data_IF_490817903958
#
_entry.id   IF_490817903958
#
_cell.length_a   1.000
_cell.length_b   1.000
_cell.length_c   1.000
_cell.angle_alpha   90.00
_cell.angle_beta   90.00
_cell.angle_gamma   90.00
#
_symmetry.space_group_name_H-M   'P 1'
#
loop_
_entity.id
_entity.type
_entity.pdbx_description
1 polymer ?
#
# COMPACT_ATOMS: atom_id res chain seq x y z
N UNK A 1 4.59 11.22 16.83
CA UNK A 1 3.95 9.99 16.78
C UNK A 1 4.67 8.69 16.66
N UNK A 2 3.94 7.70 17.41
CA UNK A 2 4.00 6.16 17.53
C UNK A 2 2.99 5.31 16.89
N UNK A 3 4.00 4.41 16.24
CA UNK A 3 3.01 3.55 15.71
C UNK A 3 3.46 2.10 15.59
N UNK A 4 2.51 1.16 16.72
CA UNK A 4 2.68 0.07 17.57
C UNK A 4 1.90 -0.86 16.71
N UNK A 5 2.53 -2.28 17.09
CA UNK A 5 1.70 -3.48 16.27
C UNK A 5 1.46 -4.32 17.41
N UNK A 6 0.50 -4.80 17.37
CA UNK A 6 -0.26 -5.91 18.90
C UNK A 6 0.08 -6.69 17.67
N UNK A 7 0.15 -8.05 18.38
CA UNK A 7 -0.49 -9.52 17.60
C UNK A 7 -1.06 -10.09 18.76
N UNK A 8 -2.23 -10.17 17.78
CA UNK A 8 -3.43 -11.08 18.74
C UNK A 8 -3.55 -12.66 17.75
N UNK A 9 -3.18 -13.72 18.36
CA UNK A 9 -3.43 -14.80 18.21
C UNK A 9 -4.55 -15.44 17.87
N UNK A 10 -5.30 -15.51 16.53
CA UNK A 10 -6.41 -16.09 16.70
C UNK A 10 -6.76 -16.83 16.87
N UNK A 11 -6.28 -18.20 17.06
CA UNK A 11 -6.66 -19.31 18.16
C UNK A 11 -7.58 -20.34 16.80
N UNK A 12 -7.81 -20.23 16.23
CA UNK A 12 -8.63 -19.82 14.97
C UNK A 12 -8.18 -21.57 14.32
N UNK A 13 -8.95 -22.50 14.20
CA UNK A 13 -8.90 -23.92 14.42
C UNK A 13 -9.46 -24.06 12.47
N UNK A 14 -10.14 -23.14 12.32
CA UNK A 14 -11.11 -23.19 10.67
C UNK A 14 -11.49 -21.38 10.51
N UNK A 15 -11.52 -21.69 9.33
CA UNK A 15 -11.79 -20.37 8.60
C UNK A 15 -13.42 -19.77 9.34
N UNK A 16 -13.09 -18.30 9.86
CA UNK A 16 -14.61 -17.66 10.36
C UNK A 16 -14.69 -16.75 9.29
N UNK A 17 -15.93 -16.03 9.78
CA UNK A 17 -16.09 -14.37 9.13
C UNK A 17 -16.59 -13.93 10.08
N UNK A 18 -15.80 -12.33 9.78
CA UNK A 18 -16.07 -11.66 11.00
C UNK A 18 -16.96 -10.38 9.89
N UNK A 19 -18.06 -10.16 10.83
CA UNK A 19 -19.44 -9.18 10.29
C UNK A 19 -19.35 -8.09 11.34
N UNK A 20 -18.40 -7.78 11.85
CA UNK A 20 -18.12 -5.85 12.53
C UNK A 20 -16.89 -6.57 13.37
N UNK A 21 -16.41 -5.33 14.00
CA UNK A 21 -15.01 -5.13 15.37
C UNK A 21 -15.61 -4.09 16.15
N UNK A 22 -15.46 -3.95 17.46
CA UNK A 22 -15.45 -2.90 18.41
C UNK A 22 -14.41 -2.67 19.12
N UNK A 23 -14.07 -0.95 19.01
CA UNK A 23 -12.46 -1.31 19.12
C UNK A 23 -12.90 -0.07 20.88
N UNK A 24 -12.03 -0.51 21.82
CA UNK A 24 -12.79 0.42 23.19
C UNK A 24 -11.05 0.48 23.25
N UNK A 25 -10.38 1.74 23.19
CA UNK A 25 -8.79 2.88 23.92
C UNK A 25 -8.89 2.45 25.25
N UNK A 26 -7.74 2.15 25.87
CA UNK A 26 -7.91 2.75 27.52
C UNK A 26 -8.11 3.94 27.57
N UNK A 27 -6.91 4.29 26.43
CA UNK A 27 -6.51 6.50 26.53
C UNK A 27 -6.89 6.97 25.56
N UNK A 28 -8.06 7.41 25.34
CA UNK A 28 -8.76 8.05 24.46
C UNK A 28 -7.59 9.38 24.04
N UNK A 29 -6.57 9.59 25.39
CA UNK A 29 -6.11 10.91 24.51
C UNK A 29 -4.95 10.66 23.86
N UNK A 30 -4.59 9.25 24.38
CA UNK A 30 -3.43 9.09 23.09
C UNK A 30 -3.57 8.38 22.21
N UNK A 31 -3.97 7.29 22.06
CA UNK A 31 -4.64 6.37 20.73
C UNK A 31 -5.35 7.56 19.90
N UNK A 32 -4.67 7.63 18.40
CA UNK A 32 -5.14 8.23 17.66
C UNK A 32 -6.39 7.53 16.40
N UNK A 33 -5.66 6.68 16.06
CA UNK A 33 -6.56 5.55 14.83
C UNK A 33 -5.52 4.14 15.41
N UNK A 34 -6.68 3.54 14.63
CA UNK A 34 -5.78 1.95 14.77
C UNK A 34 -6.56 1.21 13.19
N UNK A 35 -5.75 0.22 13.14
CA UNK A 35 -5.97 -0.53 11.93
C UNK A 35 -6.04 -1.93 12.63
N UNK A 36 -7.42 -2.76 12.12
CA UNK A 36 -6.75 -4.48 11.71
C UNK A 36 -6.56 -4.79 10.36
N UNK A 37 -5.13 -5.36 10.71
CA UNK A 37 -5.10 -6.49 9.41
C UNK A 37 -4.91 -7.90 10.24
N UNK A 38 -4.59 -8.91 9.21
CA UNK A 38 -4.73 -10.12 9.01
C UNK A 38 -2.98 -10.57 8.45
N UNK A 39 -2.60 -11.57 9.15
CA UNK A 39 -1.48 -11.80 8.81
C UNK A 39 -1.53 -13.36 8.76
N UNK A 40 -1.55 -13.98 7.61
CA UNK A 40 -1.26 -15.55 7.12
C UNK A 40 -0.15 -16.40 7.10
N UNK A 41 0.55 -15.21 7.18
CA UNK A 41 2.14 -15.91 6.90
C UNK A 41 3.28 -16.17 8.46
N UNK A 42 2.44 -15.70 9.79
CA UNK A 42 2.86 -15.74 11.03
C UNK A 42 4.13 -14.48 11.16
N UNK A 43 4.58 -14.16 10.11
CA UNK A 43 5.42 -12.97 10.02
C UNK A 43 5.60 -11.66 11.10
N UNK A 44 4.28 -11.27 11.40
CA UNK A 44 4.27 -10.33 12.35
C UNK A 44 4.34 -11.02 13.88
N UNK A 45 3.78 -11.93 13.73
CA UNK A 45 4.27 -12.57 15.12
C UNK A 45 5.79 -12.93 15.45
N UNK A 46 6.41 -13.49 14.44
CA UNK A 46 7.94 -13.63 14.72
C UNK A 46 8.50 -12.54 14.97
N UNK A 47 7.81 -10.95 15.20
CA UNK A 47 8.84 -9.98 15.17
C UNK A 47 8.08 -9.32 16.67
N UNK A 48 7.10 -10.03 17.12
CA UNK A 48 6.36 -9.28 18.05
C UNK A 48 7.14 -10.48 19.02
N UNK A 49 7.06 -11.73 18.84
CA UNK A 49 8.48 -12.60 19.43
C UNK A 49 9.99 -12.28 20.07
N UNK A 50 10.10 -11.44 19.11
CA UNK A 50 11.71 -10.71 18.85
C UNK A 50 11.93 -10.18 19.53
N UNK A 51 10.77 -8.92 19.92
CA UNK A 51 10.54 -7.94 20.88
C UNK A 51 9.60 -8.26 22.14
N UNK A 52 10.19 -9.88 22.42
CA UNK A 52 9.63 -9.72 23.30
C UNK A 52 7.88 -9.88 24.18
N UNK A 53 7.53 -10.09 22.68
CA UNK A 53 5.70 -10.41 23.34
C UNK A 53 5.12 -9.26 23.49
N UNK A 54 4.97 -7.87 23.25
CA UNK A 54 4.69 -6.57 23.33
C UNK A 54 4.51 -5.81 22.15
N UNK A 55 4.51 -6.28 20.87
CA UNK A 55 4.61 -6.09 19.84
C UNK A 55 5.78 -5.49 19.31
N UNK A 56 5.99 -4.60 18.14
CA UNK A 56 6.65 -4.05 17.64
C UNK A 56 6.42 -2.49 16.90
N UNK A 57 7.42 -1.99 16.84
CA UNK A 57 7.37 -0.70 16.02
C UNK A 57 7.31 -0.75 14.49
N UNK A 58 6.63 0.51 13.88
CA UNK A 58 6.45 0.76 12.67
C UNK A 58 5.24 1.64 11.99
N UNK A 59 5.42 2.41 11.17
CA UNK A 59 4.71 2.89 10.55
C UNK A 59 3.93 2.24 9.31
N UNK A 60 5.11 1.78 8.49
CA UNK A 60 4.53 0.39 7.64
C UNK A 60 4.43 -1.19 8.32
N UNK A 61 3.61 -1.74 7.99
CA UNK A 61 4.13 -3.46 8.90
C UNK A 61 4.82 -3.74 8.36
N UNK A 62 6.05 -4.20 9.38
CA UNK A 62 6.87 -4.80 8.31
C UNK A 62 7.16 -6.49 8.44
N UNK A 63 5.85 -6.49 7.93
CA UNK A 63 5.20 -8.09 8.04
C UNK A 63 4.45 -8.30 6.67
N UNK A 64 3.52 -9.61 6.43
CA UNK A 64 3.00 -9.41 5.51
C UNK A 64 1.12 -9.17 5.95
N UNK A 65 0.80 -8.48 7.01
CA UNK A 65 -0.29 -8.04 7.42
C UNK A 65 -1.30 -7.04 6.59
N UNK A 66 -2.28 -7.53 5.89
CA UNK A 66 -2.96 -6.86 5.43
C UNK A 66 -4.35 -6.55 5.78
N UNK A 67 -4.78 -5.29 5.37
CA UNK A 67 -6.63 -4.88 5.88
C UNK A 67 -7.06 -5.88 4.88
N UNK A 68 -8.06 -6.59 5.72
CA UNK A 68 -9.53 -7.25 4.59
C UNK A 68 -9.68 -6.72 4.04
N UNK A 69 -9.85 -7.87 2.85
CA UNK A 69 -10.44 -7.58 0.92
C UNK A 69 -11.63 -6.68 0.95
N UNK A 70 -10.93 -5.18 0.37
CA UNK A 70 -11.95 -4.06 0.17
C UNK A 70 -12.77 -3.92 1.91
N UNK A 71 -12.44 -3.93 2.63
CA UNK A 71 -13.15 -3.40 4.19
C UNK A 71 -12.01 -2.36 4.28
N UNK A 72 -13.11 -1.43 5.33
CA UNK A 72 -12.43 -0.40 5.77
C UNK A 72 -12.16 -0.81 7.45
N UNK A 73 -11.31 -1.67 7.61
CA UNK A 73 -11.10 -2.24 9.11
C UNK A 73 -10.02 -0.96 10.05
N UNK A 74 -10.65 0.10 10.12
CA UNK A 74 -9.86 1.14 10.66
C UNK A 74 -10.79 1.98 12.17
N UNK A 75 -10.00 2.24 12.76
CA UNK A 75 -10.94 2.95 13.89
C UNK A 75 -10.57 4.37 14.38
N UNK A 76 -11.77 4.77 14.18
CA UNK A 76 -10.58 6.52 14.56
C UNK A 76 -11.88 7.44 15.71
N UNK A 77 -11.44 7.99 16.64
CA UNK A 77 -12.27 8.57 17.65
C UNK A 77 -13.37 9.10 17.34
N UNK A 78 -14.62 8.48 18.02
CA UNK A 78 -15.30 8.81 18.17
C UNK A 78 -16.39 7.52 17.05
N UNK A 79 -16.05 7.26 16.48
CA UNK A 79 -16.44 5.66 15.89
C UNK A 79 -17.20 5.17 16.68
N UNK A 80 -18.08 4.37 16.31
CA UNK A 80 -19.41 3.69 16.67
C UNK A 80 -19.12 2.33 16.51
N UNK A 81 -19.31 1.68 17.27
CA UNK A 81 -19.51 -0.40 16.82
C UNK A 81 -20.73 -0.11 16.02
N UNK A 82 -20.39 -0.98 14.74
CA UNK A 82 -21.54 -1.08 13.91
C UNK A 82 -21.21 -2.68 12.83
N UNK A 83 -22.25 -3.55 13.04
CA UNK A 83 -22.12 -4.56 12.56
C UNK A 83 -22.78 -4.36 11.01
N UNK A 84 -22.01 -5.29 10.30
CA UNK A 84 -22.11 -5.32 8.65
C UNK A 84 -23.69 -5.56 8.55
N UNK A 85 -23.89 -5.51 7.51
CA UNK A 85 -24.97 -5.86 6.93
C UNK A 85 -24.78 -7.25 6.27
N UNK A 86 -26.08 -8.50 6.39
CA UNK A 86 -25.91 -9.77 5.90
C UNK A 86 -25.18 -9.68 4.63
N UNK A 87 -24.35 -10.57 4.65
CA UNK A 87 -23.82 -10.95 3.69
C UNK A 87 -22.35 -10.39 3.19
N UNK A 88 -21.88 -9.19 3.86
CA UNK A 88 -21.03 -8.64 3.94
C UNK A 88 -19.54 -8.83 4.68
N UNK A 89 -19.43 -9.68 5.64
CA UNK A 89 -18.98 -10.35 6.37
C UNK A 89 -17.10 -10.90 5.82
N UNK A 90 -15.58 -10.39 6.12
CA UNK A 90 -14.89 -10.81 5.85
C UNK A 90 -14.27 -11.97 6.20
N UNK A 91 -13.44 -12.36 5.22
CA UNK A 91 -12.89 -13.51 6.09
C UNK A 91 -11.25 -13.78 7.11
N UNK A 92 -11.59 -14.13 8.12
CA UNK A 92 -10.25 -14.46 9.26
C UNK A 92 -9.94 -15.83 8.80
N UNK A 93 -8.86 -16.37 8.04
CA UNK A 93 -8.64 -17.38 7.57
C UNK A 93 -8.01 -18.33 9.38
N UNK A 94 -8.39 -19.51 9.17
CA UNK A 94 -7.66 -20.37 9.92
C UNK A 94 -6.50 -20.29 10.04
N UNK A 95 -5.67 -20.54 11.41
CA UNK A 95 -4.14 -20.74 11.53
C UNK A 95 -3.61 -18.94 11.08
N UNK A 96 -4.13 -17.85 11.21
CA UNK A 96 -3.81 -16.24 10.84
C UNK A 96 -3.73 -15.91 12.34
N UNK A 97 -3.17 -14.30 12.26
CA UNK A 97 -3.27 -13.76 13.34
C UNK A 97 -3.51 -11.94 13.01
N UNK A 98 -3.80 -11.95 14.22
CA UNK A 98 -4.42 -10.70 13.74
C UNK A 98 -3.92 -9.30 14.35
N UNK A 99 -3.53 -8.48 13.69
CA UNK A 99 -2.64 -7.51 13.98
C UNK A 99 -3.14 -6.48 14.50
N UNK A 100 -3.53 -5.46 14.67
CA UNK A 100 -3.43 -4.32 14.93
C UNK A 100 -2.92 -3.50 16.05
N UNK A 101 -2.51 -2.15 15.00
CA UNK A 101 -1.85 -1.24 14.64
C UNK A 101 -2.36 -0.22 15.40
N UNK A 102 -1.81 0.68 16.55
CA UNK A 102 -2.29 2.15 16.72
C UNK A 102 -1.38 2.68 16.58
N UNK A 103 -2.08 4.20 16.22
CA UNK A 103 -1.17 5.08 16.05
C UNK A 103 -1.42 6.20 17.20
N UNK A 104 -0.59 6.78 17.78
CA UNK A 104 -0.73 6.99 18.99
C UNK A 104 0.28 8.38 19.58
N UNK A 105 -0.24 9.35 19.81
CA UNK A 105 0.36 11.01 19.86
C UNK A 105 1.33 10.34 21.37
N UNK A 106 2.52 10.74 20.94
CA UNK A 106 3.27 11.35 22.20
C UNK A 106 3.02 12.32 23.32
N UNK A 107 3.18 11.58 24.51
CA UNK A 107 2.98 12.56 25.39
C UNK A 107 4.07 12.89 26.66
N UNK A 108 5.52 12.61 25.52
CA UNK A 108 6.34 13.12 26.45
C UNK A 108 6.82 12.34 27.34
N UNK A 109 5.75 11.43 28.14
CA UNK A 109 6.14 10.56 29.83
C UNK A 109 6.10 8.83 29.01
N UNK A 110 6.31 7.84 30.11
CA UNK A 110 5.48 6.78 30.19
C UNK A 110 4.26 6.39 30.17
N UNK A 111 3.51 5.29 29.68
CA UNK A 111 1.98 5.82 29.38
C UNK A 111 1.92 4.10 29.37
N UNK A 112 0.71 3.96 30.05
CA UNK A 112 0.11 2.17 30.03
C UNK A 112 -0.68 2.22 29.19
N UNK A 113 -1.00 1.59 28.15
CA UNK A 113 -2.14 1.32 27.46
C UNK A 113 -2.45 -0.73 27.41
N UNK A 114 -3.87 -0.56 27.81
CA UNK A 114 -4.45 -1.90 27.35
C UNK A 114 -5.82 -1.74 27.40
N UNK A 115 -6.09 -1.52 26.16
CA UNK A 115 -7.25 -1.23 25.01
C UNK A 115 -7.77 -2.46 24.59
N UNK A 116 -9.14 -2.60 24.41
CA UNK A 116 -9.79 -3.97 23.77
C UNK A 116 -10.23 -3.98 22.25
N UNK A 117 -9.98 -5.54 21.66
CA UNK A 117 -10.78 -5.49 20.54
C UNK A 117 -12.07 -6.89 20.39
N UNK A 118 -12.98 -6.38 20.13
CA UNK A 118 -14.31 -7.14 19.92
C UNK A 118 -14.05 -7.68 18.26
N UNK A 119 -13.97 -8.95 18.10
CA UNK A 119 -14.43 -9.11 16.72
C UNK A 119 -15.99 -10.47 16.89
N UNK A 120 -16.88 -9.59 16.17
CA UNK A 120 -18.35 -10.11 15.62
C UNK A 120 -18.93 -11.17 14.97
N UNK A 121 -18.36 -12.68 14.60
CA UNK A 121 -19.11 -13.48 14.14
C UNK A 121 -19.92 -13.79 13.05
N UNK A 122 -19.94 -14.08 11.88
CA UNK A 122 -21.40 -14.44 11.04
C UNK A 122 -20.99 -16.08 11.06
N UNK A 123 -22.24 -16.53 11.01
CA UNK A 123 -22.78 -18.00 11.12
C UNK A 123 -22.78 -18.36 10.02
N UNK A 124 -22.80 -17.41 8.82
CA UNK A 124 -22.94 -17.60 7.39
C UNK A 124 -21.76 -17.26 6.26
N UNK A 125 -21.74 -17.83 5.06
CA UNK A 125 -20.23 -17.10 4.18
C UNK A 125 -20.66 -15.93 3.28
N UNK A 126 -20.01 -15.14 3.53
CA UNK A 126 -20.49 -13.92 2.35
C UNK A 126 -20.97 -14.10 1.11
N UNK A 127 -22.03 -13.36 0.83
CA UNK A 127 -22.54 -13.42 -0.22
C UNK A 127 -22.25 -11.98 -1.32
N UNK A 128 -21.77 -10.74 -0.51
CA UNK A 128 -21.41 -9.97 -1.01
C UNK A 128 -19.75 -9.57 -1.21
N UNK A 129 -19.32 -9.88 -2.04
CA UNK A 129 -17.55 -9.58 -2.33
C UNK A 129 -17.00 -7.91 -2.54
N UNK A 130 -15.70 -7.59 -1.38
CA UNK A 130 -15.41 -5.99 -1.45
C UNK A 130 -14.15 -5.82 -2.11
N UNK A 131 -14.29 -4.68 -2.88
CA UNK A 131 -13.36 -4.16 -3.42
C UNK A 131 -12.69 -2.56 -3.20
N UNK A 132 -12.01 -1.78 -2.97
CA UNK A 132 -11.55 -0.79 -2.75
C UNK A 132 -11.03 -0.06 -4.00
N UNK A 133 -11.46 1.07 -4.64
CA UNK A 133 -10.68 1.41 -5.43
C UNK A 133 -10.43 3.04 -4.58
N UNK A 134 -9.02 3.70 -4.62
CA UNK A 134 -8.69 4.64 -4.46
C UNK A 134 -8.22 5.81 -5.37
N UNK A 135 -8.98 6.77 -5.86
CA UNK A 135 -8.54 7.51 -6.80
C UNK A 135 -7.44 8.59 -6.07
N UNK A 136 -6.28 8.70 -7.15
CA UNK A 136 -5.53 9.03 -6.18
C UNK A 136 -4.35 9.90 -7.87
N UNK A 137 -4.58 10.82 -7.37
CA UNK A 137 -3.21 11.78 -8.02
C UNK A 137 -1.90 12.06 -7.25
N UNK A 138 -0.50 11.45 -7.73
CA UNK A 138 0.82 11.73 -7.35
C UNK A 138 1.49 12.67 -8.31
N UNK A 139 1.00 13.30 -9.41
CA UNK A 139 1.61 14.24 -11.03
C UNK A 139 1.14 15.41 -10.61
N UNK A 140 1.86 15.98 -9.38
CA UNK A 140 0.90 17.60 -9.86
C UNK A 140 1.79 18.53 -8.45
N UNK A 141 1.78 19.31 -8.33
CA UNK A 141 2.51 20.63 -7.82
C UNK A 141 1.20 21.74 -7.37
N UNK A 142 1.00 21.98 -6.47
CA UNK A 142 0.47 23.10 -5.84
C UNK A 142 1.10 24.55 -5.48
N UNK A 143 1.32 25.60 -6.52
CA UNK A 143 2.04 26.56 -6.46
C UNK A 143 1.78 27.72 -5.02
N UNK A 144 2.94 27.81 -4.59
CA UNK A 144 2.87 29.17 -3.23
C UNK A 144 2.03 29.68 -3.01
N UNK A 145 0.79 30.25 -2.15
CA UNK A 145 -0.19 31.19 -2.77
C UNK A 145 -1.26 30.97 -3.80
N UNK A 146 -1.19 29.66 -3.84
CA UNK A 146 -2.36 29.36 -4.51
C UNK A 146 -3.31 29.13 -3.79
N UNK A 147 -5.00 30.09 -4.72
CA UNK A 147 -5.80 29.92 -3.06
C UNK A 147 -7.37 28.99 -3.32
N UNK A 148 -6.65 27.93 -4.60
CA UNK A 148 -8.24 27.29 -5.69
C UNK A 148 -7.69 26.67 -6.63
N UNK A 149 -6.62 25.79 -6.35
CA UNK A 149 -5.97 24.48 -7.21
C UNK A 149 -7.08 23.61 -6.93
N UNK A 150 -7.13 22.38 -8.33
CA UNK A 150 -8.23 21.83 -8.10
C UNK A 150 -7.62 20.49 -8.43
N UNK A 151 -8.04 19.34 -7.76
CA UNK A 151 -7.49 18.04 -8.67
C UNK A 151 -8.78 17.13 -8.61
N UNK A 152 -8.84 16.34 -9.65
CA UNK A 152 -9.48 15.60 -10.32
C UNK A 152 -9.11 14.16 -10.79
N UNK A 153 -10.09 13.18 -10.35
CA UNK A 153 -9.56 11.45 -10.90
C UNK A 153 -10.78 10.87 -11.24
N UNK A 154 -10.57 10.23 -11.82
CA UNK A 154 -11.64 9.40 -12.40
C UNK A 154 -11.45 7.62 -12.57
N UNK A 155 -12.45 6.65 -12.40
CA UNK A 155 -12.61 5.28 -12.85
C UNK A 155 -14.22 5.00 -13.29
N UNK A 156 -13.58 4.22 -14.52
CA UNK A 156 -15.36 3.59 -15.44
C UNK A 156 -14.93 2.38 -15.23
N UNK A 157 -16.31 1.77 -14.48
CA UNK A 157 -16.42 -0.01 -14.34
C UNK A 157 -16.70 -0.81 -15.31
N UNK A 158 -15.75 -1.46 -15.51
CA UNK A 158 -16.02 -2.90 -16.60
C UNK A 158 -17.59 -3.59 -16.20
N UNK A 159 -17.96 -4.09 -15.07
CA UNK A 159 -19.15 -4.72 -14.26
C UNK A 159 -19.91 -3.81 -13.63
N UNK A 160 -20.78 -4.33 -13.57
CA UNK A 160 -21.49 -3.58 -12.23
C UNK A 160 -21.26 -3.96 -10.90
N UNK A 161 -21.70 -3.05 -10.04
CA UNK A 161 -20.97 -3.14 -9.46
C UNK A 161 -22.09 -2.17 -8.20
N UNK A 162 -21.81 -2.26 -6.45
CA UNK A 162 -22.64 -0.94 -5.85
C UNK A 162 -21.58 -0.67 -5.07
N UNK A 163 -22.11 0.67 -4.90
CA UNK A 163 -21.26 2.08 -3.77
C UNK A 163 -21.70 1.79 -2.85
N UNK A 164 -20.80 0.93 -1.71
CA UNK A 164 -20.92 1.25 -0.45
C UNK A 164 -20.76 2.10 0.49
N UNK A 165 -19.29 2.57 0.45
CA UNK A 165 -19.14 4.10 1.25
C UNK A 165 -18.40 5.00 0.37
N UNK A 166 -17.78 6.21 0.89
CA UNK A 166 -16.92 6.47 0.01
C UNK A 166 -15.82 7.07 1.38
N UNK A 167 -14.54 6.86 0.81
CA UNK A 167 -13.76 7.70 1.92
C UNK A 167 -12.72 8.90 1.59
N UNK A 168 -13.10 9.66 1.52
CA UNK A 168 -11.91 10.63 1.29
C UNK A 168 -10.60 11.09 2.16
N UNK A 169 -9.77 11.49 1.70
CA UNK A 169 -8.51 11.70 2.52
C UNK A 169 -7.38 13.04 1.69
N UNK A 170 -7.22 13.99 2.63
CA UNK A 170 -6.22 14.92 2.02
C UNK A 170 -6.02 15.27 3.31
N UNK A 171 -4.36 16.64 2.93
CA UNK A 171 -3.62 16.96 4.07
C UNK A 171 -4.62 18.05 4.66
N UNK A 172 -3.82 19.23 5.25
CA UNK A 172 -3.80 20.79 5.74
C UNK A 172 -4.14 21.72 4.97
N UNK A 173 -3.81 21.61 3.54
CA UNK A 173 -4.05 22.03 2.26
C UNK A 173 -5.74 22.28 1.21
N UNK A 174 -5.93 21.10 1.86
CA UNK A 174 -7.59 20.22 1.72
C UNK A 174 -8.35 21.31 1.96
N UNK A 175 -9.24 21.57 0.60
CA UNK A 175 -10.16 22.87 1.14
C UNK A 175 -11.70 22.27 0.65
N UNK A 176 -11.94 21.63 -0.09
CA UNK A 176 -13.49 20.87 0.10
C UNK A 176 -13.01 19.44 -1.01
N UNK A 177 -14.09 18.78 -0.39
CA UNK A 177 -13.93 17.12 -1.35
C UNK A 177 -15.02 16.73 -1.82
N UNK A 178 -15.34 16.53 -2.87
CA UNK A 178 -16.36 16.14 -3.78
C UNK A 178 -16.27 14.49 -4.33
N UNK A 179 -17.29 13.33 -4.21
CA UNK A 179 -17.35 12.25 -4.58
C UNK A 179 -18.35 12.41 -5.83
N UNK A 180 -18.21 12.09 -6.55
CA UNK A 180 -19.94 11.74 -7.60
C UNK A 180 -19.63 10.54 -8.69
N UNK A 181 -20.90 10.19 -9.00
CA UNK A 181 -21.15 9.51 -9.87
C UNK A 181 -21.68 9.67 -11.51
N UNK A 182 -20.83 10.04 -12.52
CA UNK A 182 -21.39 9.68 -14.01
C UNK A 182 -22.07 8.59 -14.61
N UNK A 183 -23.03 8.52 -15.08
CA UNK A 183 -23.69 7.36 -15.76
C UNK A 183 -23.78 7.08 -16.64
N UNK A 184 -23.73 6.06 -17.40
CA UNK A 184 -23.45 5.58 -19.16
C UNK A 184 -24.72 6.62 -19.28
N UNK A 185 -25.74 6.75 -19.38
CA UNK A 185 -26.85 7.72 -19.40
C UNK A 185 -26.60 9.44 -19.88
N UNK A 186 -25.38 9.67 -19.05
CA UNK A 186 -24.84 11.08 -18.49
C UNK A 186 -26.17 11.94 -17.56
N UNK A 187 -26.32 10.82 -16.93
CA UNK A 187 -26.90 11.51 -15.63
C UNK A 187 -25.61 11.68 -14.34
N UNK A 188 -25.45 12.88 -13.80
CA UNK A 188 -24.38 13.16 -12.62
C UNK A 188 -25.23 12.85 -11.31
N UNK A 189 -24.74 12.16 -10.27
CA UNK A 189 -25.44 11.73 -8.71
C UNK A 189 -24.00 12.38 -7.73
N UNK A 190 -24.05 13.46 -7.04
CA UNK A 190 -23.10 13.58 -6.29
C UNK A 190 -23.47 12.73 -5.19
N UNK A 191 -22.12 12.11 -4.72
CA UNK A 191 -22.67 11.16 -3.34
C UNK A 191 -22.24 11.76 -2.29
N UNK A 192 -20.90 12.56 -2.38
CA UNK A 192 -20.48 12.99 -1.35
C UNK A 192 -20.32 14.48 -1.66
N UNK A 193 -20.40 15.97 -0.72
CA UNK A 193 -19.71 17.31 -0.48
C UNK A 193 -19.32 17.14 0.75
N UNK A 194 -18.16 17.49 0.66
CA UNK A 194 -17.26 18.14 1.90
C UNK A 194 -16.88 19.63 1.80
N UNK A 195 -17.94 20.92 1.93
CA UNK A 195 -17.40 22.06 1.58
C UNK A 195 -16.54 22.57 2.60
N UNK A 196 -16.15 22.35 3.70
CA UNK A 196 -14.77 22.57 4.49
C UNK A 196 -14.29 21.60 4.82
N UNK A 197 -13.45 20.81 4.04
CA UNK A 197 -12.39 19.88 4.66
C UNK A 197 -11.69 19.93 6.02
N UNK A 198 -11.84 18.52 7.02
CA UNK A 198 -10.85 18.92 8.15
C UNK A 198 -10.28 17.56 8.01
N UNK A 199 -8.57 17.63 8.12
CA UNK A 199 -8.10 16.16 8.32
C UNK A 199 -8.25 15.68 10.08
N UNK A 200 -8.22 16.34 10.84
CA UNK A 200 -8.92 15.59 12.22
C UNK A 200 -10.44 14.88 11.75
N UNK A 201 -11.21 14.96 10.99
CA UNK A 201 -12.54 14.42 10.37
C UNK A 201 -12.20 13.41 9.33
N UNK A 202 -11.67 13.06 9.50
CA UNK A 202 -11.47 11.73 8.55
C UNK A 202 -11.56 10.02 8.66
N UNK A 203 -12.90 9.66 8.06
CA UNK A 203 -14.11 8.79 8.34
C UNK A 203 -14.64 8.49 7.06
N UNK A 204 -14.65 7.05 6.75
CA UNK A 204 -15.96 6.70 5.27
C UNK A 204 -16.70 6.72 6.01
N UNK A 205 -17.47 7.45 5.03
CA UNK A 205 -19.31 8.33 4.81
C UNK A 205 -19.91 6.58 4.21
N UNK A 206 -20.35 5.88 4.89
CA UNK A 206 -21.08 4.37 4.52
C UNK A 206 -22.92 5.30 4.17
N UNK A 207 -23.14 4.53 3.25
CA UNK A 207 -24.67 5.06 2.56
C UNK A 207 -25.79 3.93 3.10
N UNK A 208 -26.55 4.66 3.57
CA UNK A 208 -27.64 3.96 4.47
C UNK A 208 -28.17 2.33 3.10
N UNK A 209 -28.68 2.96 1.82
CA UNK A 209 -28.48 2.05 1.04
C UNK A 209 -27.70 2.29 0.11
N UNK A 210 -26.67 0.89 -0.81
CA UNK A 210 -25.57 0.86 -1.40
C UNK A 210 -26.31 1.44 -2.86
N UNK A 211 -25.73 2.17 -3.45
CA UNK A 211 -25.71 2.93 -4.79
C UNK A 211 -25.80 1.95 -5.64
N UNK A 212 -26.48 1.24 -6.92
CA UNK A 212 -26.02 0.74 -7.45
C UNK A 212 -25.78 1.09 -8.60
N UNK A 213 -24.32 0.50 -9.35
CA UNK A 213 -23.92 1.06 -10.12
C UNK A 213 -23.50 0.17 -11.62
N UNK A 214 -24.59 1.19 -12.78
CA UNK A 214 -24.28 -0.30 -14.23
C UNK A 214 -23.12 -0.28 -14.66
N UNK A 215 -22.44 -1.04 -15.12
CA UNK A 215 -21.22 -1.28 -16.14
C UNK A 215 -21.00 0.37 -16.96
N UNK A 216 -19.73 0.78 -16.85
CA UNK A 216 -19.91 2.03 -17.40
C UNK A 216 -19.93 3.61 -16.51
N UNK A 217 -20.17 3.12 -15.46
CA UNK A 217 -20.32 4.25 -14.58
C UNK A 217 -19.49 4.19 -14.04
N UNK A 218 -18.78 5.70 -14.39
CA UNK A 218 -17.30 6.87 -13.86
C UNK A 218 -17.88 7.04 -12.26
N UNK A 219 -16.55 6.99 -11.81
CA UNK A 219 -16.64 7.26 -10.27
C UNK A 219 -15.79 8.41 -10.69
N UNK A 220 -15.97 9.78 -9.70
CA UNK A 220 -14.96 11.14 -9.90
C UNK A 220 -14.35 11.34 -8.54
N UNK A 221 -13.69 11.25 -7.87
CA UNK A 221 -12.94 12.02 -7.22
C UNK A 221 -12.88 13.97 -7.54
N UNK A 222 -12.60 14.49 -6.76
CA UNK A 222 -12.78 16.03 -6.58
C UNK A 222 -12.12 16.49 -5.61
N UNK A 223 -10.64 17.42 -5.24
CA UNK A 223 -10.57 17.78 -4.36
C UNK A 223 -10.05 19.55 -4.55
N UNK A 224 -10.35 20.16 -3.77
CA UNK A 224 -9.75 21.30 -3.81
C UNK A 224 -8.65 21.97 -2.77
N UNK A 225 -7.97 22.70 -2.73
CA UNK A 225 -6.82 23.05 -2.05
C UNK A 225 -6.19 24.72 -2.07
N UNK A 226 -5.79 25.02 -0.78
CA UNK A 226 -5.59 26.38 -0.45
C UNK A 226 -4.38 26.14 0.27
N UNK A 227 -3.41 26.38 -0.54
CA UNK A 227 -1.54 27.23 -0.32
C UNK A 227 -1.27 28.09 -0.01
N UNK A 228 -2.50 28.96 0.31
CA UNK A 228 -2.22 30.75 0.90
C UNK A 228 -1.79 30.69 1.87
N UNK A 229 -1.27 31.87 2.22
CA UNK A 229 -1.12 32.35 4.13
C UNK A 229 -2.37 32.60 4.36
N UNK A 230 -3.26 33.20 3.74
CA UNK A 230 -4.75 32.96 4.76
C UNK A 230 -5.31 31.83 5.28
N UNK A 231 -4.88 30.81 4.71
CA UNK A 231 -5.22 29.01 5.14
C UNK A 231 -4.66 28.98 6.94
N UNK A 232 -5.17 29.77 7.45
CA UNK A 232 -4.53 29.41 8.72
C UNK A 232 -4.06 27.37 9.00
N UNK A 233 -5.24 26.77 8.11
CA UNK A 233 -4.43 25.01 8.21
C UNK A 233 -3.02 25.37 7.85
N UNK A 234 -2.28 25.92 7.29
CA UNK A 234 -1.07 25.85 6.20
C UNK A 234 -0.39 25.08 7.26
N UNK A 235 0.74 24.10 6.85
CA UNK A 235 1.55 23.85 8.09
C UNK A 235 3.03 25.01 7.63
N UNK A 236 2.97 25.69 6.39
CA UNK A 236 3.84 26.64 6.23
C UNK A 236 3.32 27.56 6.04
N UNK A 237 4.21 28.53 7.43
CA UNK A 237 3.36 29.97 7.16
C UNK A 237 4.46 30.94 6.12
N UNK A 238 5.15 30.59 5.80
CA UNK A 238 5.62 31.17 4.25
C UNK A 238 5.09 29.94 3.26
N UNK A 239 4.26 30.43 2.49
CA UNK A 239 3.75 29.31 1.65
C UNK A 239 4.68 28.94 0.55
N UNK A 240 5.13 27.54 0.27
CA UNK A 240 6.00 26.78 -0.65
C UNK A 240 5.03 26.20 -1.42
N UNK A 241 5.73 26.01 -2.58
CA UNK A 241 5.37 24.56 -3.73
C UNK A 241 5.23 23.62 -2.80
N UNK A 242 4.06 22.79 -3.14
CA UNK A 242 3.81 21.63 -2.41
C UNK A 242 3.26 20.10 -3.22
N UNK A 243 3.80 19.30 -3.19
CA UNK A 243 3.73 18.50 -4.12
C UNK A 243 3.27 17.13 -3.40
N UNK A 244 2.60 15.90 -4.04
CA UNK A 244 2.12 14.68 -3.36
C UNK A 244 3.07 14.26 -2.45
N UNK A 245 2.98 13.62 -1.07
CA UNK A 245 3.81 13.46 -0.37
C UNK A 245 2.89 12.86 0.96
N UNK A 246 3.63 12.14 2.28
CA UNK A 246 3.32 11.18 3.12
C UNK A 246 3.42 12.27 4.58
N UNK A 247 3.97 13.32 4.54
CA UNK A 247 3.95 13.83 6.18
C UNK A 247 2.75 15.45 6.13
N UNK A 248 3.09 15.89 7.04
CA UNK A 248 1.93 16.60 7.32
C UNK A 248 2.35 18.01 6.76
N UNK A 249 3.75 18.22 5.48
CA UNK A 249 3.88 19.24 4.90
C UNK A 249 3.82 18.97 3.17
N UNK A 250 3.21 18.31 3.17
CA UNK A 250 3.29 17.44 1.60
C UNK A 250 1.35 17.86 1.95
N UNK A 251 1.04 16.99 0.03
CA UNK A 251 -0.05 16.85 0.24
C UNK A 251 -0.54 15.63 -0.43
N UNK A 252 -2.02 15.24 -0.27
CA UNK A 252 -2.13 14.09 -0.76
C UNK A 252 -3.63 14.35 -1.78
N UNK A 253 -4.08 13.64 -2.64
CA UNK A 253 -5.11 13.28 -3.18
C UNK A 253 -5.50 11.94 -3.02
N UNK A 254 -6.92 11.72 -2.09
CA UNK A 254 -7.05 10.65 -2.45
C UNK A 254 -8.64 10.19 -1.94
N UNK A 255 -9.10 9.78 -2.98
CA UNK A 255 -10.76 9.50 -2.55
C UNK A 255 -11.40 8.00 -3.02
N UNK A 256 -11.36 6.93 -1.65
CA UNK A 256 -11.36 5.82 -2.04
C UNK A 256 -12.97 5.24 -2.14
N UNK A 257 -13.18 4.70 -3.30
CA UNK A 257 -15.01 4.14 -3.28
C UNK A 257 -14.61 2.67 -2.73
N UNK A 258 -15.57 2.18 -1.54
CA UNK A 258 -15.73 0.94 -1.15
C UNK A 258 -16.92 -0.05 -2.53
N UNK A 259 -16.71 -0.19 -2.64
CA UNK A 259 -17.52 -1.45 -4.15
C UNK A 259 -18.16 -2.57 -3.42
N UNK A 260 -19.40 -3.53 -3.82
CA UNK A 260 -19.07 -5.05 -3.93
C UNK A 260 -20.00 -5.42 -4.77
N UNK A 261 -19.55 -6.84 -5.48
CA UNK A 261 -20.55 -7.01 -6.18
C UNK A 261 -21.05 -8.53 -5.44
N UNK A 262 -22.00 -9.32 -5.93
CA UNK A 262 -22.65 -10.52 -5.60
C UNK A 262 -21.85 -11.64 -6.29
N UNK A 263 -21.33 -11.43 -7.24
CA UNK A 263 -20.48 -12.48 -7.83
C UNK A 263 -18.89 -12.17 -7.50
N UNK A 264 -18.39 -13.30 -7.32
CA UNK A 264 -16.47 -13.33 -7.34
C UNK A 264 -16.12 -13.04 -8.84
N UNK A 265 -16.50 -13.29 -9.91
CA UNK A 265 -16.07 -13.15 -11.29
C UNK A 265 -16.24 -11.72 -11.71
N UNK A 266 -16.93 -11.09 -11.48
CA UNK A 266 -17.32 -9.60 -11.75
C UNK A 266 -16.42 -8.74 -10.25
N UNK A 267 -16.44 -8.93 -9.63
CA UNK A 267 -14.94 -8.62 -8.91
C UNK A 267 -13.22 -9.21 -9.13
N UNK A 268 -13.40 -10.04 -9.39
CA UNK A 268 -11.87 -10.34 -10.52
C UNK A 268 -11.70 -9.38 -11.55
N UNK A 269 -12.53 -8.74 -12.13
CA UNK A 269 -12.73 -8.02 -13.41
C UNK A 269 -12.41 -7.20 -13.40
N UNK A 270 -13.13 -5.98 -12.17
CA UNK A 270 -13.06 -4.86 -11.31
C UNK A 270 -11.64 -4.68 -10.64
N UNK A 271 -10.90 -6.17 -10.03
CA UNK A 271 -9.58 -6.06 -9.33
C UNK A 271 -8.62 -5.71 -10.24
N UNK A 272 -9.00 -6.69 -11.54
CA UNK A 272 -8.01 -6.57 -12.35
C UNK A 272 -7.45 -5.31 -13.22
N UNK A 273 -9.03 -4.40 -13.22
CA UNK A 273 -8.94 -2.95 -13.53
C UNK A 273 -8.57 -1.83 -12.92
N UNK A 274 -8.40 -2.26 -11.20
CA UNK A 274 -7.97 -1.33 -10.25
C UNK A 274 -6.28 -1.28 -10.31
N UNK A 275 -5.92 -2.89 -10.48
CA UNK A 275 -4.79 -2.94 -10.91
C UNK A 275 -4.15 -2.28 -11.99
N UNK A 276 -4.50 -2.48 -12.71
CA UNK A 276 -4.33 -1.44 -14.09
C UNK A 276 -4.00 0.09 -13.67
N UNK A 277 -5.30 0.44 -13.28
CA UNK A 277 -5.16 1.78 -12.60
C UNK A 277 -3.97 2.10 -11.81
N UNK A 278 -3.79 1.34 -11.07
CA UNK A 278 -2.75 1.71 -9.86
C UNK A 278 -1.15 1.51 -10.63
N UNK A 279 -1.31 0.49 -11.59
CA UNK A 279 -0.09 0.60 -12.03
C UNK A 279 0.19 2.23 -13.07
N UNK A 280 -0.96 2.67 -13.77
CA UNK A 280 -1.20 4.02 -14.50
C UNK A 280 -0.54 4.94 -13.34
N UNK A 281 -1.14 5.15 -11.93
CA UNK A 281 -0.93 6.23 -11.48
C UNK A 281 0.77 6.11 -11.11
N UNK A 282 1.17 5.31 -10.80
CA UNK A 282 2.80 5.24 -10.25
C UNK A 282 3.80 5.48 -11.76
N UNK A 283 3.44 4.67 -12.90
CA UNK A 283 3.76 5.69 -13.66
C UNK A 283 3.80 6.86 -14.31
N UNK A 284 2.41 7.71 -14.06
CA UNK A 284 2.39 8.56 -14.36
C UNK A 284 3.12 9.92 -13.34
N UNK A 285 3.03 9.53 -11.77
CA UNK A 285 4.04 10.04 -11.09
C UNK A 285 5.65 10.05 -11.44
N UNK A 286 5.70 9.04 -11.68
CA UNK A 286 7.17 8.80 -11.78
C UNK A 286 7.61 9.57 -12.98
N UNK A 287 7.17 9.44 -14.16
CA UNK A 287 7.04 10.10 -15.53
C UNK A 287 7.40 11.77 -15.04
N UNK A 288 6.41 12.27 -14.29
CA UNK A 288 6.06 13.72 -13.78
C UNK A 288 7.39 13.94 -12.75
N UNK A 289 8.08 13.10 -12.19
CA UNK A 289 9.10 13.48 -11.10
C UNK A 289 10.46 13.87 -12.12
N UNK A 290 10.61 13.06 -13.27
CA UNK A 290 11.25 12.62 -14.31
C UNK A 290 11.57 14.17 -14.98
N UNK A 291 10.24 14.50 -15.30
CA UNK A 291 10.04 15.87 -16.33
C UNK A 291 10.52 16.74 -15.07
N UNK A 292 10.53 16.82 -14.05
CA UNK A 292 10.92 18.06 -13.01
C UNK A 292 12.40 17.80 -12.92
N UNK A 293 13.08 16.69 -13.01
CA UNK A 293 14.54 16.31 -12.87
C UNK A 293 14.92 15.58 -13.83
N UNK A 294 15.09 15.37 -15.07
CA UNK A 294 15.63 14.87 -16.06
C UNK A 294 16.71 14.30 -16.08
N UNK A 295 17.63 14.18 -14.84
CA UNK A 295 19.08 14.02 -14.48
C UNK A 295 19.20 13.67 -13.34
N UNK A 296 17.87 13.36 -12.84
CA UNK A 296 18.08 12.23 -11.82
C UNK A 296 18.06 11.19 -11.83
N UNK A 297 18.77 10.18 -11.40
CA UNK A 297 19.21 8.87 -12.11
C UNK A 297 18.46 7.62 -11.35
N UNK A 298 18.56 8.17 -9.76
CA UNK A 298 17.39 7.39 -8.71
C UNK A 298 15.74 7.22 -9.65
N UNK A 299 15.38 8.41 -10.20
CA UNK A 299 13.81 8.64 -10.66
C UNK A 299 14.11 7.67 -12.17
N UNK A 300 14.91 7.62 -12.70
CA UNK A 300 15.17 6.46 -14.40
C UNK A 300 15.22 5.44 -13.82
N UNK A 301 15.88 5.06 -12.64
CA UNK A 301 16.03 3.58 -12.09
C UNK A 301 14.73 3.33 -11.73
N UNK A 302 13.63 4.18 -10.73
CA UNK A 302 12.20 3.86 -10.31
C UNK A 302 11.65 3.65 -11.52
N UNK A 303 11.28 4.36 -12.98
CA UNK A 303 10.79 4.10 -13.83
C UNK A 303 10.87 3.12 -14.46
N UNK A 304 12.64 2.78 -14.76
CA UNK A 304 12.64 1.31 -14.87
C UNK A 304 11.89 0.39 -14.12
N UNK A 305 12.38 0.05 -12.86
CA UNK A 305 11.75 -0.38 -12.14
C UNK A 305 10.08 -1.02 -12.49
N UNK A 306 9.15 -0.14 -12.32
CA UNK A 306 7.91 0.45 -12.43
C UNK A 306 7.46 -0.18 -13.92
N UNK A 307 8.43 -0.21 -15.58
CA UNK A 307 8.44 -1.09 -16.11
C UNK A 307 8.51 -2.46 -16.21
N UNK A 308 9.48 -2.37 -15.21
CA UNK A 308 9.62 -4.18 -14.87
C UNK A 308 8.63 -4.77 -14.52
N UNK A 309 8.08 -3.97 -13.59
CA UNK A 309 6.97 -4.88 -13.00
C UNK A 309 5.54 -5.04 -13.96
N UNK A 310 5.27 -3.74 -14.72
CA UNK A 310 4.39 -4.03 -15.98
C UNK A 310 4.36 -4.72 -16.81
N UNK A 311 5.22 -5.30 -17.31
CA UNK A 311 6.24 -5.98 -18.01
C UNK A 311 6.39 -5.26 -19.29
N UNK A 312 6.57 -4.29 -19.21
CA UNK A 312 7.54 -3.47 -20.50
C UNK A 312 8.55 -3.28 -20.53
N UNK A 313 8.95 -4.73 -20.93
CA UNK A 313 10.66 -4.55 -20.88
C UNK A 313 11.85 -3.77 -21.85
N UNK A 314 10.99 -3.51 -22.85
CA UNK A 314 11.81 -2.55 -23.76
C UNK A 314 12.04 -1.03 -23.12
N UNK A 315 11.01 -0.42 -22.40
CA UNK A 315 10.87 0.82 -21.77
C UNK A 315 11.64 0.52 -20.65
N UNK A 316 11.79 -0.24 -19.69
CA UNK A 316 12.25 -0.98 -18.76
C UNK A 316 13.86 -0.40 -19.27
N UNK A 317 14.34 -1.48 -20.10
CA UNK A 317 15.58 -1.68 -20.17
C UNK A 317 16.26 -0.19 -20.88
N UNK A 318 15.68 0.91 -21.67
CA UNK A 318 15.81 2.30 -21.65
C UNK A 318 15.85 2.87 -20.78
N UNK A 319 14.95 3.21 -19.78
CA UNK A 319 14.74 3.68 -18.54
C UNK A 319 15.94 3.56 -17.64
N UNK A 320 16.33 2.13 -17.03
CA UNK A 320 17.67 1.57 -16.36
C UNK A 320 18.76 2.48 -17.21
N UNK A 321 19.21 1.75 -18.51
CA UNK A 321 20.28 2.52 -19.27
C UNK A 321 20.52 3.87 -19.12
N UNK A 322 19.36 4.41 -18.64
CA UNK A 322 19.36 6.15 -18.76
C UNK A 322 19.71 6.54 -17.06
N UNK A 323 18.86 5.67 -16.21
CA UNK A 323 20.01 5.70 -15.18
C UNK A 323 21.38 5.26 -14.99
N UNK A 324 21.80 4.30 -15.53
CA UNK A 324 23.65 4.30 -15.54
C UNK A 324 24.10 4.84 -15.95
N UNK A 325 23.98 5.23 -17.40
CA UNK A 325 24.59 6.69 -18.07
C UNK A 325 24.58 7.98 -17.40
N UNK A 326 23.35 8.15 -16.38
CA UNK A 326 23.15 9.51 -15.66
C UNK A 326 24.59 9.04 -14.49
N UNK A 327 24.53 7.95 -13.21
CA UNK A 327 25.26 7.97 -12.80
C UNK A 327 25.46 6.00 -13.04
N UNK A 328 27.02 5.88 -12.75
CA UNK A 328 27.36 4.73 -12.95
C UNK A 328 27.69 3.97 -12.23
N UNK A 329 27.12 4.48 -10.94
CA UNK A 329 27.78 3.45 -9.43
C UNK A 329 26.27 3.69 -9.50
N UNK A 330 24.81 3.98 -9.58
CA UNK A 330 23.85 3.14 -8.94
C UNK A 330 23.76 1.94 -8.95
N UNK A 331 23.92 1.22 -8.14
CA UNK A 331 23.75 -0.14 -7.49
C UNK A 331 22.11 -0.79 -8.03
N UNK A 332 21.34 -0.10 -7.60
CA UNK A 332 20.06 -0.24 -7.97
C UNK A 332 19.75 -0.52 -9.50
N UNK A 333 19.60 0.11 -10.30
CA UNK A 333 19.90 0.10 -11.61
C UNK A 333 20.36 -1.31 -12.23
N UNK A 334 22.01 -1.42 -11.87
CA UNK A 334 22.45 -2.43 -12.03
C UNK A 334 21.50 -3.66 -11.91
N UNK A 335 20.98 -3.55 -10.28
CA UNK A 335 19.91 -4.94 -9.84
C UNK A 335 18.68 -5.04 -10.59
N UNK A 336 18.29 -3.89 -10.96
CA UNK A 336 17.09 -4.19 -11.53
C UNK A 336 17.12 -4.93 -13.14
N UNK A 337 18.53 -3.72 -13.94
CA UNK A 337 19.19 -4.51 -15.10
C UNK A 337 19.11 -6.16 -15.22
N UNK A 338 19.68 -6.26 -14.10
CA UNK A 338 19.68 -8.19 -13.85
C UNK A 338 18.56 -8.34 -13.99
N UNK A 339 17.44 -8.21 -12.88
CA UNK A 339 16.11 -8.69 -13.12
C UNK A 339 15.75 -8.90 -14.19
N UNK A 340 15.85 -7.39 -14.86
CA UNK A 340 15.09 -7.09 -16.77
C UNK A 340 15.84 -8.65 -17.27
N UNK A 341 17.36 -8.93 -17.48
CA UNK A 341 17.91 -9.88 -17.99
C UNK A 341 17.49 -11.56 -17.93
N UNK A 342 16.90 -11.43 -16.14
CA UNK A 342 16.21 -12.66 -16.01
C UNK A 342 15.12 -12.95 -16.55
N UNK A 343 14.11 -11.93 -16.89
CA UNK A 343 12.79 -12.05 -17.31
C UNK A 343 12.99 -12.41 -18.73
N UNK A 344 13.91 -11.74 -19.58
CA UNK A 344 14.02 -11.81 -20.53
C UNK A 344 14.67 -12.89 -21.24
N UNK A 345 15.45 -14.18 -20.03
CA UNK A 345 15.97 -15.47 -20.23
C UNK A 345 17.08 -15.17 -20.56
N UNK A 346 18.23 -14.13 -20.43
CA UNK A 346 19.43 -13.69 -20.26
C UNK A 346 19.79 -14.33 -19.56
N UNK A 347 20.38 -15.21 -18.41
CA UNK A 347 20.70 -15.36 -17.06
C UNK A 347 22.42 -14.80 -17.23
N UNK A 348 23.22 -14.77 -18.15
CA UNK A 348 24.52 -14.33 -18.21
C UNK A 348 24.79 -13.06 -18.43
N UNK A 349 23.83 -12.37 -18.76
CA UNK A 349 23.54 -10.76 -18.58
C UNK A 349 23.71 -10.34 -17.25
N UNK A 350 22.19 -11.32 -16.85
CA UNK A 350 21.71 -11.72 -15.53
C UNK A 350 22.63 -11.07 -14.58
N UNK A 351 23.56 -12.35 -14.76
CA UNK A 351 25.08 -12.40 -13.73
C UNK A 351 25.72 -11.32 -13.67
N UNK A 352 26.19 -10.79 -14.80
CA UNK A 352 27.42 -9.75 -15.16
C UNK A 352 26.41 -8.36 -14.18
N UNK A 353 25.24 -7.94 -14.70
CA UNK A 353 24.73 -6.74 -13.55
C UNK A 353 24.00 -7.48 -12.40
N UNK A 354 23.79 -7.92 -11.51
CA UNK A 354 23.78 -8.74 -10.39
C UNK A 354 25.43 -8.04 -9.71
N UNK A 355 26.35 -9.43 -10.15
CA UNK A 355 27.89 -8.62 -9.73
C UNK A 355 27.86 -7.15 -9.94
N UNK A 356 27.99 -6.13 -10.88
CA UNK A 356 28.03 -5.12 -10.47
C UNK A 356 27.22 -4.93 -9.76
N UNK A 357 25.96 -5.02 -9.65
CA UNK A 357 25.25 -4.21 -8.17
C UNK A 357 26.08 -4.83 -6.81
N UNK A 358 26.35 -5.59 -6.62
CA UNK A 358 27.18 -6.41 -5.55
C UNK A 358 28.78 -5.84 -5.31
N UNK A 359 29.31 -5.34 -6.09
CA UNK A 359 30.63 -4.29 -6.60
C UNK A 359 30.40 -2.79 -5.52
N UNK A 360 29.57 -2.33 -6.05
CA UNK A 360 28.84 -1.06 -5.66
C UNK A 360 28.41 -1.47 -4.56
N UNK A 361 27.73 -2.22 -3.96
CA UNK A 361 27.08 -2.43 -2.91
C UNK A 361 26.42 -3.77 -2.32
N UNK A 362 27.63 -3.72 -1.73
CA UNK A 362 28.11 -5.58 -1.26
C UNK A 362 26.96 -5.71 -0.04
N UNK A 363 26.26 -4.71 0.47
CA UNK A 363 24.97 -5.18 1.28
C UNK A 363 23.41 -5.13 0.38
N UNK A 364 23.67 -5.82 -1.06
CA UNK A 364 22.42 -5.99 -1.74
C UNK A 364 21.99 -7.71 -1.64
N UNK A 365 21.41 -7.62 -0.43
CA UNK A 365 20.58 -9.15 -0.14
C UNK A 365 20.44 -9.67 -1.45
N UNK A 366 19.50 -8.93 -2.07
CA UNK A 366 18.16 -9.55 -3.16
C UNK A 366 19.45 -9.81 -4.62
N UNK A 367 20.22 -9.08 -4.54
CA UNK A 367 21.45 -9.49 -6.15
C UNK A 367 21.95 -10.90 -5.33
N UNK A 368 22.24 -11.04 -4.32
CA UNK A 368 22.90 -12.07 -3.51
C UNK A 368 22.07 -13.41 -3.73
N UNK A 369 20.81 -13.11 -3.23
CA UNK A 369 19.87 -14.27 -3.64
C UNK A 369 19.70 -14.41 -5.21
N UNK A 370 19.62 -13.83 -6.02
CA UNK A 370 19.50 -14.29 -7.65
C UNK A 370 20.67 -14.75 -8.31
N UNK A 371 21.91 -14.44 -7.47
CA UNK A 371 23.10 -14.90 -8.10
C UNK A 371 23.27 -16.34 -7.40
N UNK A 372 22.61 -16.57 -6.04
CA UNK A 372 22.09 -17.92 -5.83
C UNK A 372 21.33 -19.21 -6.84
N UNK A 373 20.44 -18.19 -7.34
CA UNK A 373 19.74 -18.94 -8.31
C UNK A 373 20.11 -19.47 -9.71
N UNK A 374 21.22 -18.08 -9.77
CA UNK A 374 21.89 -18.49 -11.21
C UNK A 374 22.66 -19.91 -11.22
N UNK A 375 23.83 -19.47 -10.18
CA UNK A 375 24.63 -20.48 -9.58
C UNK A 375 23.53 -22.13 -9.34
N UNK A 376 22.78 -22.16 -9.23
CA UNK A 376 22.12 -22.95 -9.39
C UNK A 376 21.91 -23.95 -10.75
N UNK A 377 21.35 -22.89 -11.24
CA UNK A 377 20.97 -23.34 -12.67
C UNK A 377 22.37 -23.97 -13.49
N UNK A 378 23.33 -23.04 -13.57
CA UNK A 378 24.50 -23.53 -13.60
C UNK A 378 25.52 -24.90 -13.19
N UNK A 379 24.34 -25.36 -12.09
CA UNK A 379 25.05 -26.22 -11.28
C UNK A 379 26.41 -25.95 -10.43
N UNK A 380 26.83 -24.64 -10.34
CA UNK A 380 27.55 -24.14 -9.12
C UNK A 380 27.46 -24.05 -7.96
N UNK A 381 27.00 -25.26 -6.96
CA UNK A 381 26.37 -25.34 -6.07
C UNK A 381 26.93 -24.80 -5.23
N UNK A 382 27.77 -24.79 -4.69
CA UNK A 382 29.02 -23.93 -3.24
C UNK A 382 29.43 -22.36 -3.39
N UNK A 383 29.00 -22.42 -4.79
CA UNK A 383 28.68 -20.81 -5.28
C UNK A 383 27.66 -20.16 -4.60
N UNK A 384 26.46 -21.10 -5.46
CA UNK A 384 25.04 -20.45 -4.71
C UNK A 384 24.97 -20.25 -3.29
N UNK A 385 25.54 -21.45 -2.54
CA UNK A 385 25.45 -21.37 -1.37
C UNK A 385 25.97 -20.40 -0.31
N UNK A 386 27.13 -20.03 -0.82
CA UNK A 386 27.96 -18.75 -0.50
C UNK A 386 27.42 -17.40 -0.59
N UNK A 387 26.36 -17.57 -1.69
CA UNK A 387 25.66 -16.16 -1.86
C UNK A 387 24.62 -15.69 -1.20
N UNK A 388 23.42 -17.38 -0.73
CA UNK A 388 23.04 -17.20 -0.15
C UNK A 388 22.90 -17.30 0.98
N UNK A 389 23.88 -17.48 1.66
CA UNK A 389 24.63 -17.35 2.77
C UNK A 389 25.01 -15.77 3.38
N UNK A 390 25.87 -15.20 2.39
CA UNK A 390 25.55 -13.71 2.33
C UNK A 390 24.19 -12.83 2.34
N UNK A 391 23.48 -12.89 1.39
CA UNK A 391 22.29 -13.02 1.82
C UNK A 391 21.48 -13.15 3.09
N UNK A 392 22.03 -13.95 4.00
CA UNK A 392 21.29 -13.83 5.13
C UNK A 392 21.62 -13.48 6.20
N UNK A 393 23.36 -13.12 6.33
CA UNK A 393 24.26 -12.06 6.86
C UNK A 393 23.70 -10.86 6.70
N UNK A 394 23.14 -10.44 5.41
CA UNK A 394 22.63 -9.38 5.51
C UNK A 394 21.12 -9.07 5.98
N UNK A 395 20.15 -9.83 5.49
CA UNK A 395 18.85 -10.37 5.67
C UNK A 395 18.52 -11.54 6.69
N UNK A 396 19.08 -11.68 7.68
CA UNK A 396 18.55 -12.94 8.59
C UNK A 396 17.42 -13.91 8.28
N UNK A 397 16.08 -12.59 8.17
CA UNK A 397 14.57 -13.10 7.97
C UNK A 397 14.66 -13.44 6.39
N UNK A 398 15.51 -13.66 5.43
CA UNK A 398 15.16 -14.85 4.40
C UNK A 398 14.53 -15.46 4.01
N UNK A 399 13.67 -16.41 4.41
CA UNK A 399 13.45 -17.72 4.54
C UNK A 399 13.55 -18.22 3.19
N UNK A 400 14.05 -18.14 1.79
CA UNK A 400 13.96 -18.47 0.42
C UNK A 400 15.43 -18.65 0.77
N UNK A 401 16.40 -17.92 1.46
CA UNK A 401 17.81 -18.04 1.27
C UNK A 401 18.10 -19.51 2.43
N UNK A 402 17.65 -19.41 3.51
CA UNK A 402 17.82 -20.57 4.35
C UNK A 402 17.30 -21.60 3.57
N UNK A 403 16.11 -21.72 2.69
CA UNK A 403 15.72 -23.33 2.48
C UNK A 403 16.31 -23.58 1.52
N UNK A 404 17.11 -22.95 0.82
CA UNK A 404 18.12 -23.11 -0.08
C UNK A 404 19.66 -23.49 0.18
N UNK A 405 19.87 -23.04 1.15
CA UNK A 405 20.94 -23.69 1.87
C UNK A 405 20.48 -24.87 2.60
N UNK A 406 20.07 -25.36 3.24
CA UNK A 406 19.04 -26.47 3.53
C UNK A 406 19.32 -27.44 2.61
N UNK A 407 18.66 -27.15 1.46
CA UNK A 407 18.36 -28.28 0.28
C UNK A 407 19.64 -28.19 0.08
N UNK A 408 20.49 -27.40 -0.32
CA UNK A 408 22.16 -27.41 -0.64
C UNK A 408 22.56 -28.65 0.18
N UNK A 409 22.81 -28.48 1.59
CA UNK A 409 23.56 -29.09 2.30
C UNK A 409 23.10 -30.46 2.56
N UNK A 410 21.75 -30.78 2.29
CA UNK A 410 21.12 -32.02 2.17
C UNK A 410 21.45 -32.95 0.98
N UNK A 411 22.52 -31.97 0.16
CA UNK A 411 22.51 -33.01 -1.14
C UNK A 411 24.42 -32.90 -1.49
N UNK A 412 24.73 -32.78 0.26
CA UNK A 412 26.17 -32.51 0.26
C UNK A 412 27.04 -31.21 -0.74
N UNK A 413 26.37 -30.42 -0.62
CA UNK A 413 27.10 -28.80 -1.26
C UNK A 413 26.98 -27.83 -0.05
#
# INVERSE_FOLDING_TARGET
DIYWHFVILSGLKTDRYVKGFDFKPDNNRIVHHAFIKIDKTNSSRKLDEAGGGVGFDGMVSEGNAVMPDGHFTSWQQGREPKLMEKGASWLLPANSDVVFQLHMKSTGKKERIKSKIGLYFADEKPTKYFKKINLTRRDFKIPANEKAFKLRESFTLAEPAHLRAVMPHAHYLGKAIDAKIIYPDGRVENVLHIPNWDPAWQSEYVFKDPIPLPRGATLIGEISYDNSKDNYRNPNPNPIEVSYGTTIKDEMFEVAFQLFTNQQTQLDKISGQIDEYNKNVFLNATKFQIEQDPNNADEWCFLGQVYLSNGAYSQAYKSLKKSIDLDPDNAKSYYYLGLYYRFTEDPSRAEYNFIKAIKIDNNNAKAHGNLGFIYIEKKRYNKSKLHFQRALEINPHDEIARKKIQALERNGF
#
